data_IF_090866628263
#
_entry.id   IF_090866628263
#
_cell.length_a   1.000
_cell.length_b   1.000
_cell.length_c   1.000
_cell.angle_alpha   90.00
_cell.angle_beta   90.00
_cell.angle_gamma   90.00
#
_symmetry.space_group_name_H-M   'P 1'
#
loop_
_entity.id
_entity.type
_entity.pdbx_description
1 polymer ?
#
# COMPACT_ATOMS: atom_id res chain seq x y z
N UNK A 1 21.89 -12.79 -2.82
CA UNK A 1 20.52 -12.39 -3.73
C UNK A 1 20.92 -11.23 -4.48
N UNK A 2 21.04 -10.10 -4.18
CA UNK A 2 21.31 -8.96 -5.09
C UNK A 2 22.43 -9.53 -6.28
N UNK A 3 24.15 -9.48 -5.46
CA UNK A 3 24.87 -9.67 -6.18
C UNK A 3 24.75 -10.92 -7.20
N UNK A 4 24.49 -11.80 -6.25
CA UNK A 4 24.02 -13.27 -7.04
C UNK A 4 23.34 -13.33 -8.38
N UNK A 5 22.25 -12.41 -8.35
CA UNK A 5 21.90 -12.15 -9.87
C UNK A 5 22.20 -11.33 -10.31
N UNK A 6 23.34 -10.30 -10.07
CA UNK A 6 23.68 -9.06 -10.97
C UNK A 6 22.98 -8.09 -11.01
N UNK A 7 21.92 -8.06 -10.23
CA UNK A 7 20.85 -6.67 -9.87
C UNK A 7 21.22 -5.43 -9.30
N UNK A 8 22.32 -5.63 -8.96
CA UNK A 8 22.66 -4.10 -8.32
C UNK A 8 23.00 -2.83 -9.25
N UNK A 9 22.21 -2.72 -10.16
CA UNK A 9 22.33 -1.51 -10.73
C UNK A 9 20.75 -1.48 -11.13
N UNK A 10 20.09 -2.22 -10.81
CA UNK A 10 18.38 -2.09 -10.49
C UNK A 10 18.00 -2.09 -9.18
N UNK A 11 18.47 -2.96 -8.32
CA UNK A 11 17.28 -2.87 -6.84
C UNK A 11 18.77 -1.85 -5.90
N UNK A 12 18.04 -1.05 -5.12
CA UNK A 12 18.71 0.16 -4.41
C UNK A 12 18.49 0.30 -3.55
N UNK A 13 19.54 -0.59 -1.63
CA UNK A 13 18.96 -0.73 -0.67
C UNK A 13 19.15 0.41 -0.16
N UNK A 14 18.07 1.39 0.18
CA UNK A 14 18.39 3.12 0.80
C UNK A 14 18.98 2.53 2.63
N UNK A 15 18.62 1.59 3.01
CA UNK A 15 18.66 1.50 4.56
C UNK A 15 17.77 1.67 5.43
N UNK A 16 17.88 2.67 6.54
CA UNK A 16 16.88 2.94 7.41
C UNK A 16 16.42 4.78 7.09
N UNK A 17 15.53 4.62 6.40
CA UNK A 17 15.02 6.31 6.21
C UNK A 17 14.55 6.82 7.25
N UNK A 18 14.69 8.26 7.44
CA UNK A 18 13.72 8.72 8.71
C UNK A 18 12.23 9.19 8.10
N UNK A 19 11.01 8.75 8.93
CA UNK A 19 10.21 9.25 8.58
C UNK A 19 10.00 10.35 8.19
N UNK A 20 10.40 11.21 8.94
CA UNK A 20 10.26 12.94 7.67
C UNK A 20 10.66 12.58 6.74
N UNK A 21 11.35 11.96 6.06
CA UNK A 21 12.19 12.07 4.94
C UNK A 21 11.75 10.94 4.11
N UNK A 22 10.74 10.10 4.55
CA UNK A 22 9.87 8.95 3.77
C UNK A 22 8.96 9.24 3.09
N UNK A 23 7.93 10.45 2.78
CA UNK A 23 7.17 10.61 2.03
C UNK A 23 7.88 11.37 1.08
N UNK A 24 8.88 11.97 1.01
CA UNK A 24 9.89 12.73 -0.54
C UNK A 24 9.89 11.62 -0.77
N UNK A 25 10.61 10.57 -0.78
CA UNK A 25 10.81 9.21 -1.06
C UNK A 25 9.81 8.32 -1.69
N UNK A 26 8.83 8.21 -1.06
CA UNK A 26 7.77 7.62 -1.71
C UNK A 26 6.79 8.00 -2.57
N UNK A 27 6.73 9.72 -2.62
CA UNK A 27 6.09 10.44 -4.01
C UNK A 27 6.57 10.45 -5.17
N UNK A 28 8.19 10.10 -5.25
CA UNK A 28 9.10 9.63 -6.43
C UNK A 28 8.92 8.28 -7.09
N UNK A 29 7.89 7.41 -6.36
CA UNK A 29 7.70 5.88 -6.76
C UNK A 29 6.37 5.76 -7.59
N UNK A 30 6.48 4.59 -8.46
CA UNK A 30 5.74 4.60 -9.74
C UNK A 30 4.24 3.54 -9.60
N UNK A 31 5.21 2.56 -8.74
CA UNK A 31 4.40 1.98 -8.01
C UNK A 31 4.88 1.58 -6.66
N UNK A 32 3.78 1.01 -5.23
CA UNK A 32 4.33 0.70 -4.23
C UNK A 32 4.20 -0.84 -4.03
N UNK A 33 4.99 -1.15 -3.20
CA UNK A 33 4.30 -2.96 -2.84
C UNK A 33 4.36 -2.84 -1.58
N UNK A 34 3.10 -3.85 -1.03
CA UNK A 34 2.56 -4.22 0.61
C UNK A 34 2.10 -5.46 0.04
N UNK A 35 3.17 -6.31 0.30
CA UNK A 35 3.35 -7.91 0.97
C UNK A 35 3.94 -8.40 1.50
N UNK A 36 3.15 -9.22 2.25
CA UNK A 36 3.25 -10.20 3.61
C UNK A 36 2.54 -11.59 3.34
N UNK A 37 3.78 -12.33 4.30
CA UNK A 37 3.80 -13.92 3.99
C UNK A 37 2.42 -14.03 5.04
N UNK A 38 1.69 -14.97 4.64
CA UNK A 38 0.42 -15.45 5.35
C UNK A 38 1.44 -16.23 6.63
N UNK A 39 2.29 -15.90 7.59
CA UNK A 39 2.86 -17.16 8.54
C UNK A 39 2.54 -16.58 9.65
N UNK A 40 1.09 -15.78 10.10
CA UNK A 40 0.66 -15.78 11.21
C UNK A 40 -0.86 -15.13 11.04
N UNK A 41 -2.14 -15.34 12.18
CA UNK A 41 -3.27 -13.83 12.02
C UNK A 41 -2.48 -12.68 12.09
N UNK A 42 -1.83 -12.12 12.77
CA UNK A 42 -1.17 -11.03 12.63
C UNK A 42 -0.74 -10.23 10.92
N UNK A 43 0.04 -11.26 10.55
CA UNK A 43 -0.01 -10.69 9.02
C UNK A 43 -1.20 -10.56 7.84
N UNK A 44 -2.02 -11.63 8.17
CA UNK A 44 -3.47 -11.77 7.14
C UNK A 44 -4.43 -10.78 7.94
N UNK A 45 -4.69 -10.66 8.90
CA UNK A 45 -5.99 -9.34 9.45
C UNK A 45 -5.22 -7.99 9.66
N UNK A 46 -3.80 -7.65 10.08
CA UNK A 46 -3.64 -6.35 9.92
C UNK A 46 -3.54 -5.52 8.42
N UNK A 47 -3.61 -4.37 8.71
CA UNK A 47 -3.07 -3.30 7.68
C UNK A 47 -1.65 -2.81 8.31
N UNK A 48 -0.76 -2.87 7.10
CA UNK A 48 0.32 -2.21 7.28
C UNK A 48 0.30 -0.46 6.71
N UNK A 49 0.76 0.10 8.03
CA UNK A 49 1.08 1.63 7.55
C UNK A 49 1.55 1.85 6.64
N UNK A 50 2.80 1.30 5.67
CA UNK A 50 2.90 1.45 4.04
C UNK A 50 1.79 1.25 3.54
N UNK A 51 1.08 0.83 3.60
CA UNK A 51 -0.53 0.73 2.76
C UNK A 51 -1.04 2.09 2.40
N UNK A 52 -0.75 2.83 3.51
CA UNK A 52 -1.54 4.10 3.50
C UNK A 52 -0.58 5.36 3.23
N UNK A 53 0.46 4.98 3.66
CA UNK A 53 1.50 5.55 2.79
C UNK A 53 1.49 6.02 1.61
N UNK A 54 1.30 5.25 0.73
CA UNK A 54 1.00 5.22 -1.01
C UNK A 54 0.39 5.56 -0.92
N UNK A 55 -0.99 5.29 -0.13
CA UNK A 55 -2.68 5.78 -0.59
C UNK A 55 -2.45 7.71 -0.51
N UNK A 56 -1.63 7.92 0.50
CA UNK A 56 -1.75 9.38 0.81
C UNK A 56 -0.61 9.79 -0.04
N UNK A 57 0.70 9.02 -0.89
CA UNK A 57 1.14 9.84 -1.84
C UNK A 57 0.72 9.63 -3.24
N UNK A 58 -0.45 9.19 -3.12
CA UNK A 58 -1.06 8.98 -4.63
C UNK A 58 -0.50 8.05 -5.38
N UNK A 59 0.15 7.05 -4.78
CA UNK A 59 0.57 5.67 -5.51
C UNK A 59 -0.04 4.41 -5.51
N UNK A 60 -0.61 3.83 -7.08
CA UNK A 60 -0.71 2.94 -7.01
C UNK A 60 0.29 1.85 -6.32
N UNK A 61 -0.89 0.65 -6.07
CA UNK A 61 0.42 -0.54 -5.39
C UNK A 61 -0.45 -1.91 -5.78
N UNK A 62 0.85 -3.26 -5.61
CA UNK A 62 0.32 -4.21 -5.41
C UNK A 62 0.39 -4.81 -4.19
N UNK A 63 -0.58 -4.88 -4.11
CA UNK A 63 -1.14 -5.99 -2.58
C UNK A 63 -1.65 -7.35 -2.54
N UNK A 64 -1.04 -7.61 -1.43
CA UNK A 64 -1.78 -9.72 -1.69
C UNK A 64 -3.13 -9.15 -0.90
N UNK A 65 -4.20 -10.55 -1.23
CA UNK A 65 -5.28 -10.58 -1.28
C UNK A 65 -6.05 -10.87 0.47
N UNK A 66 -6.01 -9.92 1.27
CA UNK A 66 -6.15 -10.55 2.71
C UNK A 66 -7.34 -9.78 3.43
N UNK A 67 -8.15 -10.30 4.01
CA UNK A 67 -9.21 -9.69 4.32
C UNK A 67 -9.18 -8.32 4.87
N UNK A 68 -8.69 -7.38 5.26
CA UNK A 68 -8.68 -5.77 5.78
C UNK A 68 -8.56 -5.24 4.19
N UNK A 69 -7.36 -5.64 3.64
CA UNK A 69 -7.17 -4.71 2.45
C UNK A 69 -8.01 -5.06 1.26
N UNK A 70 -8.70 -6.16 0.77
CA UNK A 70 -9.61 -5.96 0.50
C UNK A 70 -10.93 -5.56 0.45
N UNK A 71 -11.23 -5.62 1.76
CA UNK A 71 -12.65 -4.45 2.34
C UNK A 71 -12.08 -3.60 1.80
N UNK A 72 -10.90 -2.14 2.11
CA UNK A 72 -10.90 -1.39 1.58
C UNK A 72 -10.63 -0.86 0.17
N UNK A 73 -10.41 -2.00 -0.67
CA UNK A 73 -9.83 -2.14 -1.72
C UNK A 73 -11.53 -1.94 -2.63
N UNK A 74 -12.30 -2.63 -2.51
CA UNK A 74 -13.45 -2.99 -2.74
C UNK A 74 -14.18 -1.97 -2.39
N UNK A 75 -14.11 -0.72 -1.42
CA UNK A 75 -14.28 0.91 -1.27
C UNK A 75 -14.17 1.51 -2.24
N UNK A 76 -12.10 1.34 -2.69
CA UNK A 76 -12.28 2.66 -3.01
C UNK A 76 -11.22 2.09 -4.36
N UNK A 77 -11.32 0.72 -4.72
CA UNK A 77 -9.81 0.39 -5.72
C UNK A 77 -9.05 1.37 -5.96
N UNK A 78 -8.10 1.29 -5.07
CA UNK A 78 -6.98 1.70 -5.21
C UNK A 78 -5.22 0.88 -5.12
N UNK A 79 -5.12 -0.47 -5.05
CA UNK A 79 -4.52 -1.54 -5.13
C UNK A 79 -4.87 -2.49 -6.22
N UNK A 80 -4.08 -3.34 -6.58
CA UNK A 80 -4.16 -4.44 -7.35
C UNK A 80 -3.77 -5.50 -6.53
N UNK A 81 -4.95 -6.49 -6.27
CA UNK A 81 -4.25 -7.53 -5.40
C UNK A 81 -4.38 -8.61 -6.47
N UNK A 82 -3.31 -9.31 -5.38
CA UNK A 82 -2.87 -10.73 -5.51
C UNK A 82 -2.90 -11.45 -4.75
N UNK A 83 -3.49 -13.11 -5.05
CA UNK A 83 -3.85 -13.99 -4.58
C UNK A 83 -2.67 -14.46 -3.14
N UNK A 84 -1.21 -14.59 -3.76
CA UNK A 84 -0.71 -14.96 -2.78
C UNK A 84 0.81 -14.35 -2.91
N UNK A 85 1.76 -14.61 -2.18
CA UNK A 85 3.12 -13.76 -2.61
C UNK A 85 3.99 -14.59 -3.17
N UNK A 86 3.73 -16.05 -4.15
CA UNK A 86 4.80 -16.58 -4.62
C UNK A 86 4.88 -15.67 -5.95
N UNK A 87 6.62 -15.91 -6.54
CA UNK A 87 6.64 -14.93 -7.37
C UNK A 87 6.24 -14.95 -8.70
N UNK A 88 5.41 -16.16 -9.31
CA UNK A 88 4.38 -16.04 -10.14
C UNK A 88 3.23 -15.16 -9.92
N UNK A 89 2.51 -14.89 -8.83
CA UNK A 89 1.50 -13.93 -8.47
C UNK A 89 2.03 -12.18 -8.58
N UNK A 90 3.36 -12.55 -8.10
CA UNK A 90 4.27 -11.34 -7.74
C UNK A 90 4.41 -10.73 -9.13
N UNK A 91 4.85 -11.38 -10.40
CA UNK A 91 5.50 -10.83 -11.43
C UNK A 91 4.28 -10.71 -12.06
N UNK A 92 3.17 -11.36 -12.11
CA UNK A 92 2.15 -11.36 -12.88
C UNK A 92 1.29 -10.18 -12.57
N UNK A 93 1.39 -9.80 -11.31
CA UNK A 93 0.43 -8.55 -10.64
C UNK A 93 1.70 -7.49 -11.06
N UNK A 94 2.79 -7.25 -10.93
CA UNK A 94 3.45 -6.63 -11.50
C UNK A 94 3.77 -6.12 -13.32
N UNK A 95 3.80 -6.90 -13.70
CA UNK A 95 3.29 -7.01 -15.37
C UNK A 95 2.24 -5.78 -15.42
N UNK A 96 1.20 -6.51 -15.12
CA UNK A 96 -0.43 -6.09 -15.32
C UNK A 96 -0.75 -4.83 -14.97
N UNK A 97 0.29 -3.98 -13.41
CA UNK A 97 0.31 -3.10 -13.25
C UNK A 97 0.93 -1.61 -14.07
N UNK A 98 2.05 -2.71 -14.34
CA UNK A 98 3.13 -1.35 -15.87
C UNK A 98 2.55 -1.33 -16.68
N UNK A 99 1.78 -2.18 -17.40
CA UNK A 99 1.89 -2.75 -18.53
C UNK A 99 0.26 -1.67 -19.49
N UNK A 100 -0.87 -1.90 -18.08
CA UNK A 100 -2.20 -1.37 -18.42
C UNK A 100 -2.03 0.08 -17.57
N UNK A 101 -1.67 1.37 -18.59
CA UNK A 101 -2.06 2.40 -18.04
C UNK A 101 -3.49 3.17 -17.85
N UNK A 102 -4.10 2.60 -18.34
CA UNK A 102 -5.67 2.89 -18.02
C UNK A 102 -6.20 2.07 -16.24
N UNK A 103 -5.41 1.21 -16.32
CA UNK A 103 -6.03 0.78 -14.64
C UNK A 103 -4.78 1.49 -13.57
N UNK A 104 -3.58 1.99 -14.13
CA UNK A 104 -2.32 2.53 -13.62
C UNK A 104 -3.29 3.98 -13.29
N UNK A 105 -3.61 4.48 -14.08
CA UNK A 105 -4.19 6.12 -14.06
C UNK A 105 -5.66 5.97 -13.02
N UNK A 106 -6.55 4.83 -13.44
CA UNK A 106 -7.72 4.63 -12.47
C UNK A 106 -7.14 5.03 -10.73
N UNK A 107 -6.21 3.64 -10.45
CA UNK A 107 -5.55 3.28 -9.26
C UNK A 107 -5.29 4.85 -8.59
N UNK A 108 -4.47 5.21 -9.55
CA UNK A 108 -3.83 6.62 -8.97
C UNK A 108 -4.76 7.71 -8.36
N UNK A 109 -5.69 7.78 -9.62
CA UNK A 109 -6.81 8.68 -9.32
C UNK A 109 -7.39 8.54 -7.69
N UNK A 110 -8.41 7.11 -7.45
CA UNK A 110 -8.39 6.65 -6.47
C UNK A 110 -7.73 6.78 -5.29
N UNK A 111 -6.71 6.80 -5.71
CA UNK A 111 -5.78 6.71 -4.34
C UNK A 111 -5.92 8.10 -3.81
N UNK A 112 -5.55 9.14 -4.74
CA UNK A 112 -6.10 10.60 -4.24
C UNK A 112 -7.37 10.93 -3.60
N UNK A 113 -8.47 10.17 -4.03
CA UNK A 113 -9.81 10.65 -3.41
C UNK A 113 -9.76 9.74 -2.37
N UNK A 114 -9.47 8.83 -2.52
CA UNK A 114 -9.46 7.75 -0.70
C UNK A 114 -8.04 8.30 0.23
N UNK A 115 -7.44 9.44 -0.07
CA UNK A 115 -6.55 9.91 0.79
C UNK A 115 -7.36 10.93 1.45
N UNK A 116 -8.45 11.76 0.81
CA UNK A 116 -8.96 12.27 1.89
C UNK A 116 -9.88 12.00 3.12
N UNK A 117 -10.56 10.71 2.62
CA UNK A 117 -10.79 9.83 3.67
C UNK A 117 -9.96 9.35 4.71
N UNK A 118 -8.99 8.49 3.87
CA UNK A 118 -8.39 7.73 4.63
C UNK A 118 -6.93 8.33 5.24
N UNK A 119 -7.59 9.71 6.14
CA UNK A 119 -6.16 10.33 6.97
C UNK A 119 -6.06 10.85 8.60
N UNK A 120 -5.43 10.92 9.46
CA UNK A 120 -5.23 11.17 10.92
C UNK A 120 -6.62 11.84 11.29
N UNK A 121 -6.95 13.01 10.59
CA UNK A 121 -7.58 14.11 10.73
C UNK A 121 -9.38 13.49 10.62
N UNK A 122 -9.50 12.34 9.89
CA UNK A 122 -10.58 11.83 10.14
C UNK A 122 -10.85 11.28 11.14
N UNK A 123 -9.36 10.05 11.59
CA UNK A 123 -9.76 9.00 12.15
C UNK A 123 -9.90 9.71 14.31
N UNK A 124 -9.34 11.00 13.95
CA UNK A 124 -9.12 11.43 15.46
C UNK A 124 -10.65 12.42 15.84
N UNK A 125 -11.23 12.34 15.17
CA UNK A 125 -12.97 12.73 14.74
C UNK A 125 -13.65 11.58 15.28
N UNK A 126 -13.61 10.88 14.69
CA UNK A 126 -14.13 9.30 15.31
C UNK A 126 -13.60 9.28 16.41
N UNK A 127 -12.68 9.16 16.84
CA UNK A 127 -12.13 8.34 18.21
C UNK A 127 -12.47 9.47 19.26
N UNK A 128 -12.56 10.85 19.00
CA UNK A 128 -13.08 11.97 20.09
C UNK A 128 -14.53 11.93 19.98
N UNK A 129 -15.08 11.78 19.51
CA UNK A 129 -16.46 10.87 19.26
C UNK A 129 -16.56 10.16 20.42
N UNK A 130 -16.27 9.04 19.71
CA UNK A 130 -15.95 7.63 20.97
C UNK A 130 -16.18 7.91 22.21
N UNK A 131 -14.83 8.79 22.40
CA UNK A 131 -14.58 9.28 24.05
C UNK A 131 -15.66 9.48 24.68
N UNK A 132 -16.08 10.80 23.68
CA UNK A 132 -16.83 11.66 24.39
C UNK A 132 -18.62 11.29 24.75
N UNK A 133 -19.06 10.27 23.86
CA UNK A 133 -20.35 9.18 24.06
C UNK A 133 -19.91 8.18 25.19
N UNK A 134 -18.85 7.54 25.57
CA UNK A 134 -18.39 6.79 26.93
C UNK A 134 -18.42 7.64 27.51
N UNK A 135 -17.82 9.10 28.07
CA UNK A 135 -17.42 9.47 28.98
C UNK A 135 -18.50 10.59 29.63
N UNK A 136 -19.39 10.60 28.46
CA UNK A 136 -20.81 11.06 29.12
C UNK A 136 -20.46 12.97 29.24
#
# INVERSE_FOLDING_TARGET
LIAANHLQDKVLLKGKIKPSELNEVTVTAYAGITLFENNGLSNYLSLANRFFDYIQAGIPQLCVDYPAYRQLNERYNIALLIPDTTTASIVNGLNYLLSDAVLYTQLKENCKQAAADLNWQQEEKILIDFYQQLLG
#
